data_IF_766805079900
#
_entry.id   IF_766805079900
#
_cell.length_a   1.000
_cell.length_b   1.000
_cell.length_c   1.000
_cell.angle_alpha   90.00
_cell.angle_beta   90.00
_cell.angle_gamma   90.00
#
_symmetry.space_group_name_H-M   'P 1'
#
loop_
_entity.id
_entity.type
_entity.pdbx_description
1 polymer ?
#
# COMPACT_ATOMS: atom_id res chain seq x y z
N UNK A 1 -5.06 -3.85 -30.04
CA UNK A 1 -3.13 -4.05 -29.37
C UNK A 1 -3.09 -3.58 -27.59
N UNK A 2 -3.06 -4.65 -26.77
CA UNK A 2 -2.83 -4.37 -25.92
C UNK A 2 -1.21 -4.02 -25.92
N UNK A 3 -0.87 -2.73 -24.79
CA UNK A 3 0.43 -2.97 -25.01
C UNK A 3 1.28 -4.18 -24.27
N UNK A 4 2.91 -3.66 -24.80
CA UNK A 4 3.49 -4.81 -24.21
C UNK A 4 3.75 -5.04 -22.81
N UNK A 5 4.32 -6.06 -22.26
CA UNK A 5 4.36 -6.31 -21.14
C UNK A 5 5.73 -5.54 -21.08
N UNK A 6 5.61 -4.50 -19.43
CA UNK A 6 6.72 -4.11 -19.09
C UNK A 6 8.46 -4.88 -18.38
N UNK A 7 9.16 -4.17 -19.04
CA UNK A 7 10.60 -5.53 -18.85
C UNK A 7 11.06 -5.89 -17.48
N UNK A 8 10.41 -5.58 -16.31
CA UNK A 8 10.89 -5.59 -15.07
C UNK A 8 9.54 -6.74 -14.68
N UNK A 9 8.52 -7.44 -15.39
CA UNK A 9 7.78 -8.54 -15.10
C UNK A 9 8.43 -9.33 -14.88
N UNK A 10 9.41 -10.36 -15.47
CA UNK A 10 9.62 -11.20 -15.57
C UNK A 10 10.41 -11.24 -14.03
N UNK A 11 11.59 -10.45 -13.46
CA UNK A 11 12.01 -10.04 -12.69
C UNK A 11 11.05 -10.17 -11.25
N UNK A 12 10.24 -8.97 -11.55
CA UNK A 12 9.34 -9.31 -10.43
C UNK A 12 8.44 -10.72 -10.07
N UNK A 13 8.27 -11.17 -10.82
CA UNK A 13 7.44 -12.59 -10.88
C UNK A 13 8.38 -13.74 -10.28
N UNK A 14 9.85 -13.13 -10.17
CA UNK A 14 11.01 -14.64 -10.13
C UNK A 14 10.94 -13.84 -8.42
N UNK A 15 11.53 -12.48 -8.39
CA UNK A 15 11.53 -12.22 -7.13
C UNK A 15 10.64 -12.45 -5.80
N UNK A 16 9.13 -12.38 -6.13
CA UNK A 16 8.03 -12.65 -5.57
C UNK A 16 7.43 -14.27 -5.47
N UNK A 17 8.42 -15.03 -6.12
CA UNK A 17 8.29 -16.67 -6.84
C UNK A 17 6.61 -16.80 -7.24
N UNK A 18 6.29 -16.10 -7.96
CA UNK A 18 5.03 -16.25 -8.32
C UNK A 18 5.06 -17.20 -9.98
N UNK A 19 3.98 -17.69 -9.97
CA UNK A 19 3.72 -18.75 -10.95
C UNK A 19 3.24 -18.24 -12.17
N UNK A 20 3.29 -18.90 -13.25
CA UNK A 20 2.73 -18.35 -14.80
C UNK A 20 1.57 -18.02 -15.13
N UNK A 21 0.66 -18.67 -13.99
CA UNK A 21 -0.68 -17.80 -13.81
C UNK A 21 -0.79 -16.19 -13.72
N UNK A 22 0.09 -15.66 -12.69
CA UNK A 22 0.18 -14.51 -12.72
C UNK A 22 0.36 -13.50 -13.69
N UNK A 23 0.76 -13.83 -14.86
CA UNK A 23 0.71 -13.14 -16.39
C UNK A 23 -0.95 -12.91 -16.05
N UNK A 24 -1.71 -13.87 -16.35
CA UNK A 24 -3.28 -13.76 -16.57
C UNK A 24 -3.63 -12.60 -15.37
N UNK A 25 -3.77 -12.89 -14.53
CA UNK A 25 -3.73 -11.73 -13.32
C UNK A 25 -3.47 -10.08 -13.39
N UNK A 26 -2.03 -9.97 -13.99
CA UNK A 26 -1.48 -9.11 -14.33
C UNK A 26 -2.12 -8.28 -15.56
N UNK A 27 -2.69 -8.84 -17.02
CA UNK A 27 -3.56 -8.29 -17.80
C UNK A 27 -4.64 -8.24 -17.20
N UNK A 28 -5.18 -9.27 -16.25
CA UNK A 28 -6.87 -9.29 -15.96
C UNK A 28 -7.03 -7.70 -15.11
N UNK A 29 -6.14 -7.81 -13.67
CA UNK A 29 -6.53 -7.15 -12.55
C UNK A 29 -5.57 -5.59 -12.36
N UNK A 30 -3.69 -6.19 -12.60
CA UNK A 30 -3.38 -5.02 -12.28
C UNK A 30 -3.08 -4.00 -13.26
N UNK A 31 -2.95 -4.37 -14.42
CA UNK A 31 -2.98 -3.60 -15.67
C UNK A 31 -3.86 -2.30 -15.70
N UNK A 32 -5.24 -3.13 -15.67
CA UNK A 32 -6.37 -2.37 -15.78
C UNK A 32 -6.77 -1.21 -14.58
N UNK A 33 -6.23 -1.83 -13.51
CA UNK A 33 -6.31 -0.95 -12.17
C UNK A 33 -5.50 0.26 -11.88
N UNK A 34 -3.77 -0.20 -12.94
CA UNK A 34 -2.85 0.90 -12.88
C UNK A 34 -3.84 1.79 -13.48
N UNK A 35 -3.97 1.66 -14.83
CA UNK A 35 -4.69 2.55 -15.80
C UNK A 35 -5.61 3.62 -15.50
N UNK A 36 -6.86 2.64 -14.35
CA UNK A 36 -7.84 4.01 -13.87
C UNK A 36 -7.44 4.88 -12.73
N UNK A 37 -6.40 4.00 -11.93
CA UNK A 37 -5.76 5.08 -11.04
C UNK A 37 -4.87 6.20 -11.97
N UNK A 38 -4.12 5.56 -12.67
CA UNK A 38 -3.56 6.66 -13.73
C UNK A 38 -4.26 8.27 -14.30
N UNK A 39 -5.27 7.31 -14.41
CA UNK A 39 -6.71 8.80 -15.03
C UNK A 39 -7.21 9.37 -14.37
N UNK A 40 -7.53 8.54 -12.80
CA UNK A 40 -8.02 9.36 -11.99
C UNK A 40 -7.33 10.27 -10.98
N UNK A 41 -6.10 9.57 -11.10
CA UNK A 41 -5.26 10.85 -10.68
C UNK A 41 -4.49 11.90 -11.38
N UNK A 42 -4.72 11.83 -12.58
CA UNK A 42 -4.17 13.06 -13.70
C UNK A 42 -5.49 13.66 -13.44
N UNK A 43 -6.87 13.32 -13.20
CA UNK A 43 -8.20 14.29 -13.46
C UNK A 43 -8.38 14.89 -12.10
N UNK A 44 -7.60 14.42 -10.97
CA UNK A 44 -7.62 15.08 -9.96
C UNK A 44 -6.40 16.02 -9.63
N UNK A 45 -5.65 16.47 -10.98
CA UNK A 45 -5.31 17.49 -10.99
C UNK A 45 -4.11 17.75 -9.86
N UNK A 46 -4.24 17.16 -8.86
CA UNK A 46 -3.23 18.33 -8.02
C UNK A 46 -2.93 17.23 -7.04
N UNK A 47 -1.55 17.55 -6.02
CA UNK A 47 -0.87 16.30 -4.99
C UNK A 47 -2.30 15.61 -4.39
N UNK A 48 -1.67 14.78 -3.42
CA UNK A 48 -2.76 14.11 -2.89
C UNK A 48 -4.03 13.25 -3.42
N UNK A 49 -4.01 12.56 -4.39
CA UNK A 49 -4.53 11.21 -4.59
C UNK A 49 -4.32 10.36 -4.02
N UNK A 50 -5.41 9.76 -3.01
CA UNK A 50 -5.21 8.46 -2.13
C UNK A 50 -6.09 7.40 -2.52
N UNK A 51 -5.96 6.10 -3.15
CA UNK A 51 -6.83 5.21 -3.19
C UNK A 51 -6.52 4.27 -2.04
N UNK A 52 -7.80 3.96 -1.75
CA UNK A 52 -7.16 2.42 -0.74
C UNK A 52 -7.62 1.63 -1.41
N UNK A 53 -6.59 0.58 -0.79
CA UNK A 53 -7.13 -1.27 -1.11
C UNK A 53 -7.30 -1.82 0.35
N UNK A 54 -8.42 -2.62 0.32
CA UNK A 54 -8.48 -3.88 1.53
C UNK A 54 -8.94 -4.97 0.83
N UNK A 55 -9.02 -5.80 1.43
CA UNK A 55 -9.01 -7.24 1.26
C UNK A 55 -8.51 -8.29 2.49
N UNK A 56 -9.11 -9.52 2.46
CA UNK A 56 -8.66 -10.51 3.83
C UNK A 56 -6.78 -10.96 3.78
N UNK A 57 -6.59 -11.24 4.50
CA UNK A 57 -5.11 -11.83 4.59
C UNK A 57 -4.62 -12.92 3.84
N UNK A 58 -3.71 -12.67 3.00
CA UNK A 58 -3.58 -13.71 2.16
C UNK A 58 -4.04 -13.44 0.43
N UNK A 59 -4.99 -12.74 0.44
CA UNK A 59 -5.49 -12.48 -0.66
C UNK A 59 -4.44 -11.60 -1.98
N UNK A 60 -3.63 -11.28 -1.66
CA UNK A 60 -2.11 -10.56 -2.55
C UNK A 60 -2.01 -9.28 -2.72
N UNK A 61 -2.45 -8.27 -1.37
CA UNK A 61 -2.77 -6.96 -1.40
C UNK A 61 -1.43 -6.34 -1.82
N UNK A 62 -0.35 -7.27 -1.28
CA UNK A 62 0.81 -6.09 -1.38
C UNK A 62 1.71 -6.48 -2.51
N UNK A 63 1.25 -7.69 -3.08
CA UNK A 63 1.91 -7.82 -4.65
C UNK A 63 0.89 -7.11 -5.79
N UNK A 64 -0.30 -6.99 -5.48
CA UNK A 64 -1.56 -5.74 -6.29
C UNK A 64 -0.55 -4.69 -6.33
N UNK A 65 -0.25 -4.09 -4.94
CA UNK A 65 -0.33 -2.88 -4.46
C UNK A 65 1.58 -2.48 -5.13
N UNK A 66 2.52 -3.67 -5.41
CA UNK A 66 3.43 -3.45 -5.69
C UNK A 66 3.70 -3.23 -7.35
N UNK A 67 2.94 -4.19 -7.90
CA UNK A 67 2.74 -3.81 -9.38
C UNK A 67 2.16 -2.79 -9.98
N UNK A 68 1.05 -2.78 -9.49
CA UNK A 68 0.36 -1.16 -9.72
C UNK A 68 1.40 0.27 -9.21
N UNK A 69 1.65 -0.26 -8.30
CA UNK A 69 2.69 1.54 -7.87
C UNK A 69 3.27 1.60 -8.87
N UNK A 70 4.31 0.31 -9.71
CA UNK A 70 5.55 0.21 -10.33
C UNK A 70 4.69 0.67 -11.74
N UNK A 71 3.71 0.32 -11.96
CA UNK A 71 3.29 0.84 -13.62
C UNK A 71 2.66 2.43 -13.23
N UNK A 72 2.12 2.73 -12.65
CA UNK A 72 2.26 4.22 -12.00
C UNK A 72 3.00 4.62 -12.18
N UNK A 73 4.82 4.46 -11.77
CA UNK A 73 5.50 5.17 -11.84
C UNK A 73 6.62 4.81 -12.98
N UNK A 74 6.06 3.70 -14.25
CA UNK A 74 6.56 3.87 -15.26
C UNK A 74 5.60 4.60 -16.03
N UNK A 75 4.32 5.35 -15.90
CA UNK A 75 3.69 6.01 -16.53
C UNK A 75 3.91 7.52 -15.71
N UNK A 76 5.28 7.87 -15.16
CA UNK A 76 5.97 9.12 -14.41
C UNK A 76 4.89 9.52 -13.60
N UNK A 77 4.29 9.23 -12.84
CA UNK A 77 3.48 9.24 -11.32
C UNK A 77 4.73 9.03 -10.27
N UNK A 78 4.42 10.18 -9.42
CA UNK A 78 4.93 9.78 -7.80
C UNK A 78 4.18 8.95 -6.90
N UNK A 79 4.83 7.80 -6.52
CA UNK A 79 3.99 6.97 -6.03
C UNK A 79 3.82 6.78 -4.60
N UNK A 80 3.49 7.16 -3.47
CA UNK A 80 3.86 6.76 -2.44
C UNK A 80 2.86 5.64 -1.88
N UNK A 81 3.41 4.27 -1.24
CA UNK A 81 2.44 2.87 -0.10
C UNK A 81 3.11 2.96 0.93
N UNK A 82 1.63 3.02 1.77
CA UNK A 82 1.49 3.29 2.79
C UNK A 82 0.73 1.83 3.87
N UNK A 83 0.80 1.16 4.00
CA UNK A 83 0.60 -0.18 4.78
C UNK A 83 -0.08 0.47 6.00
N UNK A 84 -1.59 -0.13 6.69
CA UNK A 84 -1.78 -0.01 7.66
C UNK A 84 -1.19 -0.39 8.76
N UNK A 85 -0.45 -1.70 8.24
CA UNK A 85 0.38 -1.94 9.45
C UNK A 85 2.01 -1.35 9.85
N UNK A 86 2.10 0.00 8.72
CA UNK A 86 3.19 0.49 9.20
C UNK A 86 2.64 1.52 10.15
N UNK A 87 1.58 1.96 10.87
CA UNK A 87 0.91 2.47 12.06
C UNK A 87 0.53 1.94 13.06
N UNK A 88 1.47 1.05 13.25
CA UNK A 88 0.82 0.19 14.28
C UNK A 88 2.05 0.64 15.54
N UNK A 89 0.75 0.96 16.46
CA UNK A 89 1.28 1.28 18.36
C UNK A 89 2.47 0.51 18.58
N UNK A 90 3.78 0.99 19.28
CA UNK A 90 4.68 0.78 19.49
C UNK A 90 3.69 -0.80 20.57
N UNK A 91 4.97 -1.78 20.72
CA UNK A 91 4.73 -2.80 21.79
C UNK A 91 4.35 -1.88 23.41
N UNK A 92 4.80 -0.83 23.68
CA UNK A 92 4.82 -0.67 25.46
C UNK A 92 3.33 0.38 25.18
N UNK A 93 3.12 1.27 24.09
CA UNK A 93 1.81 1.19 24.13
C UNK A 93 0.80 0.68 24.06
N UNK A 94 1.02 -0.46 23.17
CA UNK A 94 -0.40 -1.80 23.25
C UNK A 94 -0.01 -2.61 24.25
N UNK A 95 0.72 -2.54 25.65
CA UNK A 95 0.59 -3.39 26.61
C UNK A 95 0.13 -2.04 27.65
N UNK A 96 -0.16 -0.88 27.53
CA UNK A 96 -0.96 0.39 27.94
C UNK A 96 -2.12 0.06 28.63
N UNK A 97 -2.61 0.18 26.63
CA UNK A 97 -3.74 -0.25 26.60
C UNK A 97 -4.22 -1.75 27.06
N UNK A 98 -3.69 -2.36 26.46
CA UNK A 98 -4.22 -3.90 27.01
C UNK A 98 -4.49 -3.73 28.49
N UNK A 99 -3.70 -3.32 29.50
CA UNK A 99 -3.99 -2.88 30.67
C UNK A 99 -5.12 -1.84 31.14
N UNK A 100 -5.66 -1.21 30.25
CA UNK A 100 -6.43 -0.17 30.34
C UNK A 100 -7.87 -0.13 30.08
N UNK A 101 -7.96 -0.82 28.86
CA UNK A 101 -9.38 -0.93 28.11
C UNK A 101 -9.46 -2.40 27.97
N UNK A 102 -8.40 -3.36 27.47
CA UNK A 102 -8.84 -5.09 27.36
C UNK A 102 -7.59 -5.36 27.00
N UNK A 103 -7.28 -6.93 27.78
CA UNK A 103 -6.41 -7.69 27.26
C UNK A 103 -5.95 -7.94 25.77
N UNK A 104 -6.72 -8.14 25.03
CA UNK A 104 -6.50 -8.32 23.41
C UNK A 104 -6.09 -7.60 22.41
N UNK A 105 -5.66 -6.26 23.03
CA UNK A 105 -5.02 -4.63 22.56
C UNK A 105 -3.36 -4.91 22.70
N UNK A 106 -2.69 -6.13 23.90
CA UNK A 106 -1.43 -6.22 23.77
C UNK A 106 -1.27 -6.95 21.87
N UNK A 107 -1.75 -6.85 21.39
CA UNK A 107 -1.79 -7.62 20.02
C UNK A 107 -1.65 -6.76 19.19
N UNK A 108 -1.28 -7.41 17.92
CA UNK A 108 -1.40 -6.45 17.00
C UNK A 108 -2.90 -6.81 16.19
N UNK A 109 -3.46 -5.81 15.43
CA UNK A 109 -4.19 -6.37 14.56
C UNK A 109 -5.98 -5.56 14.77
N UNK A 110 -6.12 -5.80 16.07
CA UNK A 110 -7.78 -5.65 16.66
C UNK A 110 -7.77 -3.91 16.21
N UNK A 111 -8.56 -3.14 15.75
CA UNK A 111 -9.50 -1.71 16.18
C UNK A 111 -8.64 -1.47 17.36
N UNK A 112 -7.89 -0.17 16.94
CA UNK A 112 -7.08 0.39 18.13
C UNK A 112 -5.73 0.34 18.47
N UNK A 113 -5.45 -0.62 17.85
CA UNK A 113 -3.92 -0.86 17.83
C UNK A 113 -2.76 -0.35 17.34
N UNK A 114 -3.31 0.98 16.49
CA UNK A 114 -2.92 1.39 15.33
C UNK A 114 -3.10 3.05 15.92
N UNK A 115 -1.86 3.89 15.51
CA UNK A 115 -1.38 5.22 15.41
C UNK A 115 -2.03 5.96 14.36
N UNK A 116 -3.83 6.45 14.92
CA UNK A 116 -4.20 7.14 13.80
C UNK A 116 -3.64 8.37 13.57
N UNK A 117 -2.99 9.56 15.06
CA UNK A 117 -2.87 10.55 14.09
C UNK A 117 -1.30 10.74 13.76
N UNK A 118 -1.11 10.04 13.69
CA UNK A 118 0.63 9.40 12.16
C UNK A 118 0.19 9.30 11.34
N UNK A 119 -1.21 8.25 10.98
CA UNK A 119 -1.73 7.71 9.81
C UNK A 119 -2.46 9.36 9.29
N UNK A 120 -3.15 10.16 10.08
CA UNK A 120 -3.11 11.41 9.55
C UNK A 120 -2.63 12.66 9.16
N UNK A 121 -1.66 12.37 10.31
CA UNK A 121 -0.21 13.65 9.98
C UNK A 121 0.50 13.32 8.75
N UNK A 122 0.24 12.06 8.33
CA UNK A 122 1.04 11.77 6.70
C UNK A 122 0.22 11.67 5.71
N UNK A 123 -0.86 11.45 5.60
CA UNK A 123 -2.03 11.59 4.97
C UNK A 123 -2.16 13.02 4.48
N UNK A 124 -2.11 14.06 5.28
CA UNK A 124 -1.80 15.23 5.32
C UNK A 124 -0.69 15.99 4.72
N UNK A 125 0.28 15.17 4.99
CA UNK A 125 1.93 15.75 4.28
C UNK A 125 2.09 15.50 3.03
N UNK A 126 1.42 13.77 2.56
CA UNK A 126 1.50 13.65 1.32
C UNK A 126 0.46 14.48 0.08
N UNK A 127 -0.17 15.22 0.85
CA UNK A 127 -1.18 16.08 -0.03
C UNK A 127 -0.93 17.51 -0.48
N UNK A 128 0.59 17.60 0.04
CA UNK A 128 1.75 18.47 -0.34
C UNK A 128 2.58 18.19 -1.09
N UNK A 129 3.32 19.23 -2.07
CA UNK A 129 4.10 18.29 -3.09
C UNK A 129 5.71 17.98 -1.95
N UNK A 130 5.66 18.41 -0.82
CA UNK A 130 7.17 18.40 -0.57
C UNK A 130 7.30 16.61 0.16
N UNK A 131 8.97 16.68 0.29
CA UNK A 131 9.25 15.42 0.75
C UNK A 131 8.55 15.14 1.99
N UNK A 132 8.05 13.64 2.37
CA UNK A 132 7.04 13.45 2.98
C UNK A 132 7.89 11.68 4.00
N UNK A 133 8.57 11.64 4.74
CA UNK A 133 8.75 10.25 5.54
C UNK A 133 7.73 9.30 5.55
N UNK A 134 7.87 8.24 5.12
CA UNK A 134 7.03 7.65 5.70
C UNK A 134 7.25 6.29 6.86
N UNK A 135 6.14 6.42 7.43
CA UNK A 135 6.36 5.62 9.16
C UNK A 135 6.52 4.22 8.11
N UNK A 136 7.25 3.09 8.90
CA UNK A 136 7.58 1.64 8.83
C UNK A 136 7.74 1.21 10.43
N UNK A 137 7.16 0.30 10.41
CA UNK A 137 6.97 -0.76 11.68
C UNK A 137 7.59 -1.59 11.41
N UNK A 138 8.50 -1.86 12.23
CA UNK A 138 9.39 -3.50 12.26
C UNK A 138 8.59 -4.60 13.08
N UNK A 139 8.30 -5.64 11.84
CA UNK A 139 7.68 -6.78 12.68
C UNK A 139 8.34 -7.29 13.82
N UNK A 140 9.87 -7.61 13.68
CA UNK A 140 11.12 -8.22 14.61
C UNK A 140 10.33 -8.86 15.68
#
# INVERSE_FOLDING_TARGET
MSAPDPSWLSDFMRDERLGPDFVEAFHLLHRPLAERLAAAARAHGRPGFVAGLSGPQGAGKSTLVAVVARLLEDEGLKVAVLSLDDLYLTRAERQALAAQVHPLLATRGPPGTHDVALGLATLDALARPDQTPLPRFDKA
#
